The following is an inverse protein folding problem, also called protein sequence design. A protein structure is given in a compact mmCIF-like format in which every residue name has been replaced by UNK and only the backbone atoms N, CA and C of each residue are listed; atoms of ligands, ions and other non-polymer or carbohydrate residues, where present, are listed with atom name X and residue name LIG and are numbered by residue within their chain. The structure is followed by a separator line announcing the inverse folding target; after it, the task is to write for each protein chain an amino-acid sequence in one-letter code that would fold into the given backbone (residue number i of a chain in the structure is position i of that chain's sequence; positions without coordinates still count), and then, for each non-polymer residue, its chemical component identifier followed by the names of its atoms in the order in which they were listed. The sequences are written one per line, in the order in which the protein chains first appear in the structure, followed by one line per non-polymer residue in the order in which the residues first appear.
data_IF_255759619961
#
_entry.id   IF_255759619961
#
_cell.length_a   1.000
_cell.length_b   1.000
_cell.length_c   1.000
_cell.angle_alpha   90.00
_cell.angle_beta   90.00
_cell.angle_gamma   90.00
#
_symmetry.space_group_name_H-M   'P 1'
#
loop_
_entity.id
_entity.type
_entity.pdbx_description
1 polymer ?
#
# COMPACT_ATOMS: atom_id res chain seq x y z
N UNK A 1 -28.19 43.29 87.37
CA UNK A 1 -27.21 41.92 87.26
C UNK A 1 -27.98 40.53 86.44
N UNK A 2 -26.93 40.28 85.46
CA UNK A 2 -27.71 39.04 84.66
C UNK A 2 -26.13 38.89 83.85
N UNK A 3 -25.97 37.59 84.74
CA UNK A 3 -24.77 36.68 84.32
C UNK A 3 -24.61 36.34 82.75
N UNK A 4 -22.92 36.22 82.52
CA UNK A 4 -22.64 35.75 80.90
C UNK A 4 -22.51 34.63 81.43
N UNK A 5 -23.07 33.63 80.79
CA UNK A 5 -21.93 32.14 80.00
C UNK A 5 -21.48 31.65 79.01
N UNK A 6 -20.36 31.25 79.18
CA UNK A 6 -19.30 30.92 78.15
C UNK A 6 -19.81 29.70 77.50
N UNK A 7 -20.16 30.05 76.20
CA UNK A 7 -20.22 28.67 75.47
C UNK A 7 -18.81 28.20 74.83
N UNK A 8 -18.05 27.28 75.19
CA UNK A 8 -16.77 26.64 74.51
C UNK A 8 -17.34 25.91 73.24
N UNK A 9 -16.82 26.74 72.10
CA UNK A 9 -16.68 25.82 70.66
C UNK A 9 -15.68 25.04 70.64
N UNK A 10 -16.13 23.45 70.48
CA UNK A 10 -15.12 22.31 69.91
C UNK A 10 -14.89 22.61 68.91
N UNK A 11 -13.64 23.32 68.22
CA UNK A 11 -13.28 23.22 66.85
C UNK A 11 -13.22 21.25 66.39
N UNK A 12 -13.74 21.05 65.32
CA UNK A 12 -13.57 19.72 64.84
C UNK A 12 -12.63 20.00 63.52
N UNK A 13 -11.77 19.67 63.76
CA UNK A 13 -10.80 19.50 62.31
C UNK A 13 -10.94 18.06 61.64
N UNK A 14 -11.45 18.63 60.37
CA UNK A 14 -11.47 17.61 59.38
C UNK A 14 -10.38 17.63 58.74
N UNK A 15 -9.60 16.29 59.14
CA UNK A 15 -8.34 15.77 58.15
C UNK A 15 -8.89 15.24 56.52
N UNK A 16 -8.76 16.37 55.46
CA UNK A 16 -9.07 15.84 53.62
C UNK A 16 -8.10 15.36 53.56
N UNK A 17 -8.14 13.51 53.55
CA UNK A 17 -7.14 12.50 53.26
C UNK A 17 -7.32 13.04 51.54
N UNK A 18 -6.34 14.18 50.75
CA UNK A 18 -6.47 14.19 49.26
C UNK A 18 -5.32 12.19 48.89
N UNK A 19 -6.05 12.04 48.45
CA UNK A 19 -5.72 10.61 47.78
C UNK A 19 -5.36 10.93 46.56
N UNK A 20 -4.39 10.98 45.92
CA UNK A 20 -3.11 11.18 44.73
C UNK A 20 -3.23 10.00 44.23
N UNK A 21 -4.28 9.53 43.29
CA UNK A 21 -4.49 8.38 42.49
C UNK A 21 -3.18 8.47 41.00
N UNK A 22 -2.38 7.71 41.59
CA UNK A 22 -1.30 7.91 40.56
C UNK A 22 -2.26 6.61 39.55
N UNK A 23 -2.46 7.82 38.65
CA UNK A 23 -2.58 7.27 36.82
C UNK A 23 -1.33 6.62 36.30
N UNK A 24 -1.19 5.70 36.82
CA UNK A 24 -0.36 4.88 36.06
C UNK A 24 -0.79 4.63 34.37
N UNK A 25 0.13 5.80 34.23
CA UNK A 25 0.10 5.78 32.58
C UNK A 25 1.31 4.25 32.20
N UNK A 26 0.08 3.16 31.50
CA UNK A 26 0.89 2.57 30.60
C UNK A 26 1.44 2.84 30.17
N UNK A 27 2.86 3.29 29.14
CA UNK A 27 3.05 3.55 28.04
C UNK A 27 3.25 2.05 27.22
N UNK A 28 2.44 1.81 26.47
CA UNK A 28 2.54 0.73 25.92
C UNK A 28 3.98 0.62 24.79
N UNK A 29 4.69 0.30 25.68
CA UNK A 29 6.07 -0.15 24.80
C UNK A 29 5.51 -1.13 23.43
N UNK A 30 5.80 -0.19 22.43
CA UNK A 30 6.03 -0.05 21.02
C UNK A 30 7.02 -1.52 20.66
N UNK A 31 6.87 -2.92 20.67
CA UNK A 31 7.69 -3.97 20.15
C UNK A 31 7.52 -4.28 18.90
N UNK A 32 8.79 -4.22 18.63
CA UNK A 32 8.70 -4.56 17.29
C UNK A 32 8.84 -6.00 17.41
N UNK A 33 7.85 -6.46 16.20
CA UNK A 33 7.75 -8.19 16.34
C UNK A 33 8.99 -8.95 16.06
N UNK A 34 8.87 -10.48 16.65
CA UNK A 34 10.18 -10.99 16.86
C UNK A 34 10.54 -11.45 15.91
N UNK A 35 11.83 -11.46 15.12
CA UNK A 35 12.75 -12.10 14.25
C UNK A 35 11.50 -13.61 13.57
N UNK A 36 11.29 -14.31 14.45
CA UNK A 36 10.76 -15.72 13.82
C UNK A 36 9.45 -15.56 13.70
N UNK A 37 8.37 -14.12 14.27
CA UNK A 37 7.11 -14.39 13.18
C UNK A 37 7.19 -13.77 12.08
N UNK A 38 8.21 -12.85 11.72
CA UNK A 38 8.40 -12.33 10.40
C UNK A 38 9.20 -13.55 9.45
N UNK A 39 10.08 -14.19 10.13
CA UNK A 39 10.09 -15.49 9.44
C UNK A 39 9.40 -16.18 8.58
N UNK A 40 8.02 -16.48 9.97
CA UNK A 40 7.03 -17.41 9.69
C UNK A 40 6.54 -16.91 8.69
N UNK A 41 5.64 -15.57 8.48
CA UNK A 41 5.30 -15.10 7.37
C UNK A 41 5.82 -15.32 6.37
N UNK A 42 6.89 -15.00 6.36
CA UNK A 42 7.77 -14.91 5.04
C UNK A 42 7.86 -16.60 4.32
N UNK A 43 8.27 -17.57 5.12
CA UNK A 43 7.67 -18.98 5.01
C UNK A 43 6.72 -19.24 4.45
N UNK A 44 5.43 -18.84 4.50
CA UNK A 44 4.14 -18.46 4.25
C UNK A 44 3.77 -17.81 3.33
N UNK A 45 4.67 -17.02 3.07
CA UNK A 45 4.51 -16.17 1.80
C UNK A 45 5.50 -16.73 0.57
N UNK A 46 6.34 -17.13 0.77
CA UNK A 46 7.50 -18.18 -0.30
C UNK A 46 6.49 -18.95 -0.59
N UNK A 47 5.85 -19.67 -0.03
CA UNK A 47 4.99 -21.35 -0.43
C UNK A 47 3.64 -20.19 -0.98
N UNK A 48 3.27 -19.39 -0.72
CA UNK A 48 2.01 -18.57 -1.26
C UNK A 48 0.15 -19.58 -0.71
N UNK A 49 1.18 -20.01 0.55
CA UNK A 49 -0.09 -20.18 1.93
C UNK A 49 -0.25 -19.42 2.40
N UNK A 50 -2.19 -19.13 3.20
CA UNK A 50 -2.14 -18.13 4.72
C UNK A 50 -1.24 -18.49 5.84
N UNK A 51 -0.85 -17.52 6.21
CA UNK A 51 -0.65 -16.53 7.22
C UNK A 51 -1.34 -16.31 8.56
N UNK A 52 -0.73 -16.47 9.77
CA UNK A 52 -1.09 -15.75 10.64
C UNK A 52 -0.20 -14.17 10.92
N UNK A 53 -0.84 -13.56 11.23
CA UNK A 53 -0.55 -12.06 11.06
C UNK A 53 0.45 -11.80 12.05
N UNK A 54 0.58 -10.76 12.22
CA UNK A 54 1.51 -10.01 13.84
C UNK A 54 0.68 -9.82 14.97
N UNK A 55 -0.76 -9.59 14.81
CA UNK A 55 -1.36 -9.97 15.98
C UNK A 55 -2.08 -8.51 16.09
N UNK A 56 -3.69 -8.18 17.05
CA UNK A 56 -4.37 -7.31 16.58
C UNK A 56 -4.24 -5.67 17.13
N UNK A 57 -3.36 -5.77 17.82
CA UNK A 57 -2.92 -4.98 18.70
C UNK A 57 -1.72 -4.11 17.92
N UNK A 58 -1.49 -4.69 16.45
CA UNK A 58 -0.22 -3.99 16.30
C UNK A 58 0.11 -2.84 16.19
N UNK A 59 0.63 -1.57 16.41
CA UNK A 59 1.26 -0.51 16.25
C UNK A 59 1.45 0.17 15.29
N UNK A 60 1.26 1.33 14.69
CA UNK A 60 1.62 1.96 13.35
C UNK A 60 3.75 1.91 13.60
N UNK A 61 4.12 1.94 14.49
CA UNK A 61 5.72 1.54 14.98
C UNK A 61 6.29 0.06 14.12
N UNK A 62 5.42 -0.62 15.29
CA UNK A 62 5.60 -2.38 14.72
C UNK A 62 5.46 -2.53 13.74
N UNK A 63 4.42 -2.14 12.95
CA UNK A 63 3.89 -2.24 11.48
C UNK A 63 4.94 -2.20 10.78
N UNK A 64 5.84 -0.50 10.82
CA UNK A 64 6.63 -0.71 10.06
C UNK A 64 7.96 -1.62 10.67
N UNK A 65 8.19 -1.59 11.91
CA UNK A 65 9.13 -2.60 12.15
C UNK A 65 9.26 -4.28 11.49
N UNK A 66 8.25 -4.32 11.82
CA UNK A 66 8.02 -5.57 10.95
C UNK A 66 8.42 -5.31 9.38
N UNK A 67 7.88 -4.33 8.59
CA UNK A 67 7.94 -4.24 6.97
C UNK A 67 9.49 -4.47 6.68
N UNK A 68 9.96 -3.77 7.46
CA UNK A 68 11.39 -3.30 7.50
C UNK A 68 12.26 -4.55 7.68
N UNK A 69 12.10 -5.23 8.79
CA UNK A 69 12.63 -6.60 8.65
C UNK A 69 12.46 -7.65 7.91
N UNK A 70 11.34 -7.38 7.15
CA UNK A 70 10.34 -8.64 6.40
C UNK A 70 11.49 -7.70 4.70
N UNK A 71 11.44 -6.63 4.34
CA UNK A 71 12.30 -6.00 3.35
C UNK A 71 13.67 -6.18 3.30
N UNK A 72 14.46 -6.59 4.59
CA UNK A 72 15.79 -6.91 4.68
C UNK A 72 15.64 -8.84 4.17
N UNK A 73 14.71 -9.31 4.47
CA UNK A 73 14.84 -11.01 4.05
C UNK A 73 14.69 -11.28 2.62
N UNK A 74 13.61 -10.46 1.52
CA UNK A 74 12.74 -10.17 0.52
C UNK A 74 13.77 -10.52 -0.63
N UNK A 75 15.00 -9.79 -0.21
CA UNK A 75 15.97 -10.03 -1.71
C UNK A 75 16.44 -11.50 -1.97
N UNK A 76 16.59 -12.09 -0.65
CA UNK A 76 17.12 -13.69 -0.98
C UNK A 76 16.14 -13.84 -2.00
N UNK A 77 14.89 -13.78 -2.16
CA UNK A 77 13.43 -14.60 -2.89
C UNK A 77 13.35 -13.97 -3.80
N UNK A 78 12.92 -12.02 -4.21
CA UNK A 78 12.73 -11.83 -5.12
C UNK A 78 14.15 -11.06 -6.03
N UNK A 79 14.79 -11.19 -5.63
CA UNK A 79 16.17 -10.27 -6.32
C UNK A 79 16.50 -9.04 -5.78
N UNK A 80 16.76 -7.94 -6.43
CA UNK A 80 17.59 -6.79 -5.89
C UNK A 80 16.10 -5.61 -5.61
N UNK A 81 15.93 -4.76 -4.63
CA UNK A 81 14.89 -3.54 -4.79
C UNK A 81 14.84 -3.04 -5.94
N UNK A 82 13.72 -2.68 -6.67
CA UNK A 82 13.51 -2.65 -7.62
C UNK A 82 12.23 -0.87 -7.52
N UNK A 83 12.01 -0.98 -6.20
CA UNK A 83 11.07 0.65 -6.30
C UNK A 83 10.38 0.08 -5.20
N UNK A 84 9.06 0.85 -5.24
CA UNK A 84 8.35 1.07 -4.19
C UNK A 84 6.87 1.64 -4.32
N UNK A 85 5.62 0.98 -3.64
CA UNK A 85 4.08 1.28 -3.80
C UNK A 85 3.60 1.87 -3.17
N UNK A 86 2.22 2.21 -3.08
CA UNK A 86 0.93 2.94 -2.78
C UNK A 86 0.08 2.15 -2.43
N UNK A 87 -0.61 2.06 -1.28
CA UNK A 87 -2.14 1.47 -0.98
C UNK A 87 -2.67 2.58 -0.70
N UNK A 88 -4.06 2.26 -0.34
CA UNK A 88 -5.02 3.02 0.35
C UNK A 88 -5.13 4.39 -0.06
N UNK A 89 -5.03 4.48 -1.17
CA UNK A 89 -4.79 6.21 -1.77
C UNK A 89 -6.20 6.97 -1.95
N UNK A 90 -7.40 5.96 -2.62
CA UNK A 90 -8.58 6.60 -2.02
C UNK A 90 -9.29 6.55 -0.58
N UNK A 91 -10.30 7.25 -0.47
CA UNK A 91 -10.71 7.28 0.88
C UNK A 91 -11.88 5.96 1.24
N UNK A 92 -12.09 5.02 0.30
CA UNK A 92 -13.25 4.30 0.78
C UNK A 92 -11.64 3.04 1.36
N UNK A 93 -10.84 3.44 0.17
CA UNK A 93 -9.90 2.01 0.51
C UNK A 93 -9.63 2.41 2.06
N UNK A 94 -8.89 3.61 2.50
CA UNK A 94 -8.89 3.60 4.11
C UNK A 94 -9.25 3.82 5.13
N UNK A 95 -11.10 4.17 4.87
CA UNK A 95 -11.69 3.33 5.66
C UNK A 95 -12.20 1.94 5.90
N UNK A 96 -11.91 0.96 4.49
CA UNK A 96 -11.70 -0.34 4.55
C UNK A 96 -11.57 -0.94 5.45
N UNK A 97 -9.54 -0.40 5.62
CA UNK A 97 -8.70 -1.19 6.63
C UNK A 97 -8.39 -0.12 7.87
N UNK A 98 -9.03 0.95 7.66
CA UNK A 98 -9.04 2.00 8.89
C UNK A 98 -7.57 2.30 9.15
N UNK A 99 -7.45 3.28 7.61
CA UNK A 99 -6.08 3.69 7.66
C UNK A 99 -6.18 4.86 7.50
N UNK A 100 -5.35 5.70 8.36
CA UNK A 100 -5.73 7.61 8.37
C UNK A 100 -5.25 8.07 6.95
N UNK A 101 -4.01 7.50 6.57
CA UNK A 101 -3.17 7.81 5.27
C UNK A 101 -3.03 6.90 4.73
N UNK A 102 -2.61 7.28 3.29
CA UNK A 102 -2.13 6.13 2.48
C UNK A 102 -0.55 5.17 3.09
N UNK A 103 -0.32 4.29 2.70
CA UNK A 103 0.06 3.69 2.97
C UNK A 103 1.47 3.26 1.89
N UNK A 104 3.10 2.90 2.04
CA UNK A 104 3.79 2.36 1.34
C UNK A 104 4.09 1.28 1.60
N UNK A 105 4.58 0.31 0.48
CA UNK A 105 5.81 -0.62 0.38
C UNK A 105 6.68 -1.05 -0.44
N UNK A 106 7.93 -2.17 -0.56
CA UNK A 106 8.52 -2.29 -1.35
C UNK A 106 8.35 -2.95 -1.98
N UNK A 107 8.88 -3.34 -3.58
CA UNK A 107 9.05 -3.95 -5.05
C UNK A 107 10.61 -4.64 -5.06
N UNK A 108 10.19 -5.72 -5.92
CA UNK A 108 11.74 -6.39 -6.07
C UNK A 108 11.25 -6.61 -7.26
N UNK A 109 12.68 -6.76 -7.71
CA UNK A 109 12.47 -7.23 -9.22
C UNK A 109 12.03 -8.45 -9.85
N UNK A 110 12.07 -9.66 -8.87
CA UNK A 110 10.94 -10.70 -9.15
C UNK A 110 9.48 -10.82 -9.44
N UNK A 111 9.42 -9.41 -8.71
CA UNK A 111 7.69 -8.79 -8.46
C UNK A 111 6.96 -8.47 -9.93
N UNK A 112 8.01 -7.92 -10.51
CA UNK A 112 8.16 -7.27 -11.84
C UNK A 112 8.33 -8.02 -13.31
N UNK A 113 7.32 -8.40 -13.65
CA UNK A 113 6.43 -9.26 -14.96
C UNK A 113 6.29 -8.28 -16.35
N UNK A 114 7.05 -8.43 -16.94
CA UNK A 114 6.77 -7.90 -18.10
C UNK A 114 5.55 -8.31 -18.84
N UNK A 115 5.23 -8.00 -20.19
CA UNK A 115 4.29 -8.14 -21.00
C UNK A 115 4.04 -9.57 -21.57
N UNK A 116 2.55 -9.90 -21.34
CA UNK A 116 2.34 -11.48 -21.67
C UNK A 116 3.00 -12.39 -20.30
N UNK A 117 1.55 -12.25 -19.34
CA UNK A 117 1.80 -13.21 -18.49
C UNK A 117 1.04 -14.33 -18.42
N UNK A 118 1.03 -15.39 -18.62
CA UNK A 118 0.14 -16.54 -17.47
C UNK A 118 0.47 -16.57 -16.58
N UNK A 119 -0.35 -15.91 -15.29
CA UNK A 119 -0.33 -16.33 -13.96
C UNK A 119 -1.51 -17.31 -13.80
N UNK A 120 -0.76 -18.23 -12.75
CA UNK A 120 -1.82 -19.33 -11.98
C UNK A 120 -3.01 -18.65 -11.40
N UNK A 121 -4.66 -18.96 -11.21
CA UNK A 121 -5.63 -18.28 -10.64
C UNK A 121 -5.63 -18.30 -9.09
N UNK A 122 -3.90 -19.23 -9.08
CA UNK A 122 -4.01 -19.68 -7.16
C UNK A 122 -2.86 -18.99 -7.07
N UNK A 123 -2.18 -17.79 -7.65
CA UNK A 123 -0.64 -17.22 -7.47
C UNK A 123 -0.58 -17.13 -5.93
N UNK A 124 -1.36 -16.72 -4.86
CA UNK A 124 -1.33 -16.34 -3.50
C UNK A 124 -2.14 -17.82 -2.94
N UNK A 125 -2.06 -16.99 -1.57
CA UNK A 125 -3.40 -17.64 -0.77
C UNK A 125 -4.81 -17.31 -0.80
N UNK A 126 -4.99 -15.72 -1.01
CA UNK A 126 -5.94 -15.18 -1.07
C UNK A 126 -5.85 -13.99 -2.42
N UNK A 127 -5.69 -14.65 -3.80
CA UNK A 127 -4.85 -13.72 -4.91
C UNK A 127 -6.21 -12.62 -4.97
N UNK A 128 -5.54 -11.32 -5.58
CA UNK A 128 -6.38 -10.39 -6.05
C UNK A 128 -5.82 -9.65 -7.32
N UNK A 129 -6.32 -9.03 -8.14
CA UNK A 129 -5.36 -8.14 -8.91
C UNK A 129 -6.13 -7.12 -9.73
N UNK A 130 -5.63 -5.84 -9.66
CA UNK A 130 -6.37 -4.36 -10.08
C UNK A 130 -5.20 -3.59 -11.18
N UNK A 131 -6.14 -2.87 -11.65
CA UNK A 131 -5.34 -2.13 -12.67
C UNK A 131 -4.34 -0.55 -11.70
N UNK A 132 -3.40 -0.22 -12.36
CA UNK A 132 -2.72 0.28 -11.19
C UNK A 132 -1.86 1.12 -12.41
N UNK A 133 -0.88 2.44 -12.50
CA UNK A 133 -0.18 3.12 -12.86
C UNK A 133 1.46 3.04 -12.14
N UNK A 134 2.07 2.74 -12.69
CA UNK A 134 3.63 2.92 -12.44
C UNK A 134 4.85 4.46 -13.18
N UNK A 135 5.21 4.90 -12.03
CA UNK A 135 6.20 5.97 -12.61
C UNK A 135 7.51 5.37 -12.70
N UNK A 136 8.56 5.32 -13.57
CA UNK A 136 9.87 5.44 -13.51
C UNK A 136 10.91 7.07 -13.09
N UNK A 137 11.23 6.92 -12.02
CA UNK A 137 12.21 8.05 -11.37
C UNK A 137 13.17 8.16 -12.21
N UNK A 138 13.61 9.74 -12.37
CA UNK A 138 14.88 9.94 -13.56
C UNK A 138 15.29 10.38 -11.87
N UNK A 139 15.33 11.02 -11.14
CA UNK A 139 16.58 11.68 -10.18
C UNK A 139 15.39 12.14 -8.83
N UNK A 140 16.08 12.35 -7.58
CA UNK A 140 15.43 12.15 -6.38
C UNK A 140 14.97 13.35 -6.34
N UNK A 141 14.53 14.57 -6.85
CA UNK A 141 14.13 16.11 -7.33
C UNK A 141 12.57 15.58 -6.82
N UNK A 142 12.02 14.56 -7.46
CA UNK A 142 10.33 14.33 -7.18
C UNK A 142 9.81 14.70 -5.75
N UNK A 143 10.76 14.13 -4.74
CA UNK A 143 10.59 14.29 -3.08
C UNK A 143 9.88 16.14 -3.12
N UNK A 144 10.72 17.29 -3.81
CA UNK A 144 10.75 18.64 -3.78
C UNK A 144 9.80 19.41 -4.89
N UNK A 145 9.09 18.23 -5.54
CA UNK A 145 8.04 18.68 -6.33
C UNK A 145 6.59 19.32 -5.75
N UNK A 146 6.06 20.04 -5.93
CA UNK A 146 4.98 20.55 -5.51
C UNK A 146 3.73 20.59 -6.52
N UNK A 147 4.21 20.60 -7.94
CA UNK A 147 3.06 20.25 -8.68
C UNK A 147 3.21 19.11 -10.09
N UNK A 148 1.96 18.70 -10.34
CA UNK A 148 2.08 17.21 -11.29
C UNK A 148 3.16 18.32 -12.45
N UNK A 149 2.92 18.98 -13.01
CA UNK A 149 4.36 20.02 -14.05
C UNK A 149 5.37 19.79 -13.84
N UNK A 150 5.95 20.01 -12.32
CA UNK A 150 7.06 19.96 -11.66
C UNK A 150 7.49 18.36 -11.29
N UNK A 151 6.31 17.66 -11.12
CA UNK A 151 6.63 16.36 -10.93
C UNK A 151 7.11 15.72 -12.47
N UNK A 152 6.83 15.61 -13.40
CA UNK A 152 7.23 15.70 -14.87
C UNK A 152 8.94 15.60 -14.74
N UNK A 153 9.65 16.50 -14.57
CA UNK A 153 10.96 16.87 -14.51
C UNK A 153 11.76 15.82 -13.73
N UNK A 154 10.97 15.52 -12.79
CA UNK A 154 12.16 14.28 -12.29
C UNK A 154 11.11 12.16 -12.30
N UNK A 155 11.21 12.31 -13.59
CA UNK A 155 10.04 11.13 -14.31
C UNK A 155 10.65 11.00 -15.34
N UNK A 156 11.07 9.60 -15.49
CA UNK A 156 11.23 9.10 -16.93
C UNK A 156 9.83 8.63 -18.55
N UNK A 157 9.48 7.83 -17.44
CA UNK A 157 8.52 6.81 -17.98
C UNK A 157 7.25 6.86 -17.20
N UNK A 158 5.93 6.78 -17.48
CA UNK A 158 5.20 6.09 -17.14
C UNK A 158 4.33 4.64 -17.82
N UNK A 159 3.94 4.02 -17.05
CA UNK A 159 3.53 2.63 -17.70
C UNK A 159 2.43 2.17 -16.93
N UNK A 160 1.42 1.80 -17.71
CA UNK A 160 0.36 0.66 -17.47
C UNK A 160 1.05 -0.47 -16.69
N UNK A 161 -0.02 -0.84 -15.50
CA UNK A 161 0.66 -1.88 -14.44
C UNK A 161 -0.55 -2.80 -14.14
N UNK A 162 -0.68 -3.97 -14.27
CA UNK A 162 -1.52 -4.93 -13.07
C UNK A 162 -0.34 -5.04 -12.03
N UNK A 163 -1.48 -4.57 -10.70
CA UNK A 163 -1.02 -5.11 -9.46
C UNK A 163 -1.66 -6.54 -9.10
N UNK A 164 -0.77 -7.52 -8.35
CA UNK A 164 -1.28 -8.93 -8.30
C UNK A 164 -1.00 -8.63 -6.57
N UNK A 165 -1.99 -8.57 -5.76
CA UNK A 165 -1.93 -8.76 -4.73
C UNK A 165 -2.29 -10.09 -3.65
N UNK A 166 -2.01 -10.33 -2.51
CA UNK A 166 -2.22 -11.47 -1.77
C UNK A 166 -2.98 -11.20 -0.30
N UNK A 167 -4.02 -11.41 -0.39
CA UNK A 167 -4.29 -11.29 1.22
C UNK A 167 -4.77 -12.38 1.94
N UNK A 168 -2.86 -12.77 2.31
CA UNK A 168 -3.25 -14.18 2.13
C UNK A 168 -3.01 -14.29 4.45
N UNK A 169 -3.70 -13.12 4.97
CA UNK A 169 -3.65 -13.08 6.33
C UNK A 169 -4.72 -14.08 6.90
N UNK A 170 -4.95 -15.15 7.73
CA UNK A 170 -6.32 -15.71 8.27
C UNK A 170 -6.58 -14.95 9.21
N UNK A 171 -6.21 -13.69 9.48
CA UNK A 171 -6.84 -12.91 10.30
C UNK A 171 -7.44 -11.32 9.78
N UNK A 172 -8.32 -10.25 10.03
CA UNK A 172 -8.04 -9.51 9.92
C UNK A 172 -7.04 -8.28 8.72
N UNK A 173 -7.28 -8.53 8.00
CA UNK A 173 -6.59 -7.34 7.18
C UNK A 173 -7.10 -5.97 7.73
N UNK A 174 -6.44 -5.35 8.94
CA UNK A 174 -6.01 -4.01 9.10
C UNK A 174 -5.23 -3.40 8.30
N UNK A 175 -5.08 -1.76 8.45
CA UNK A 175 -4.17 -0.87 7.94
C UNK A 175 -2.26 -1.74 8.48
N UNK A 176 -2.74 -1.76 9.62
CA UNK A 176 -1.42 -2.33 10.31
C UNK A 176 -0.72 -3.48 10.12
N UNK A 177 -1.32 -4.50 10.11
CA UNK A 177 -1.01 -5.69 9.87
C UNK A 177 -0.72 -5.66 7.97
N UNK A 178 -1.76 -5.25 6.83
CA UNK A 178 -1.08 -4.90 5.38
C UNK A 178 0.53 -3.82 5.60
N UNK A 179 0.60 -3.31 6.46
CA UNK A 179 2.24 -2.50 6.56
C UNK A 179 2.80 -3.54 6.63
N UNK A 180 2.71 -4.21 7.87
CA UNK A 180 3.67 -5.03 8.26
C UNK A 180 4.03 -6.13 7.01
N UNK A 181 2.83 -6.77 6.52
CA UNK A 181 2.85 -7.80 5.19
C UNK A 181 3.50 -7.12 3.97
N UNK A 182 4.11 -6.01 3.91
CA UNK A 182 4.72 -5.25 2.62
C UNK A 182 3.34 -4.99 1.89
N UNK A 183 1.88 -4.58 2.16
CA UNK A 183 0.82 -4.16 1.69
C UNK A 183 0.50 -5.03 0.77
N UNK A 184 0.43 -6.87 1.09
CA UNK A 184 0.03 -7.99 0.65
C UNK A 184 0.86 -7.96 -0.54
N UNK A 185 1.87 -7.05 -1.40
CA UNK A 185 2.06 -6.91 -2.91
C UNK A 185 2.76 -8.59 -2.99
N UNK A 186 2.47 -8.98 -3.63
CA UNK A 186 2.43 -10.53 -4.94
C UNK A 186 3.61 -10.47 -5.62
N UNK A 187 3.15 -9.12 -6.73
CA UNK A 187 3.98 -9.47 -8.13
C UNK A 187 2.94 -8.04 -9.18
N UNK A 188 3.38 -7.96 -10.28
CA UNK A 188 2.74 -7.36 -11.21
C UNK A 188 3.32 -7.42 -12.22
N UNK A 189 2.50 -7.23 -13.37
CA UNK A 189 2.13 -7.10 -14.64
C UNK A 189 2.71 -6.08 -15.52
N UNK A 190 3.67 -5.26 -16.27
CA UNK A 190 4.03 -4.17 -16.14
C UNK A 190 3.91 -3.72 -18.20
N UNK A 191 3.34 -2.75 -18.51
CA UNK A 191 3.12 -2.83 -19.80
C UNK A 191 4.53 -1.98 -20.57
N UNK A 192 4.85 -2.12 -21.81
CA UNK A 192 5.96 -1.01 -22.09
C UNK A 192 5.45 0.44 -21.41
N UNK A 193 6.93 1.16 -21.45
CA UNK A 193 6.71 2.32 -21.09
C UNK A 193 6.25 3.50 -21.97
N UNK A 194 5.73 4.79 -21.69
CA UNK A 194 5.45 5.92 -22.29
C UNK A 194 6.27 7.17 -21.84
N UNK A 195 7.05 7.25 -23.03
CA UNK A 195 8.06 8.50 -22.53
C UNK A 195 7.29 9.48 -21.81
N UNK A 196 8.20 10.07 -20.84
CA UNK A 196 7.39 11.76 -20.34
C UNK A 196 7.74 12.51 -20.98
N UNK A 197 7.00 13.72 -21.26
CA UNK A 197 6.83 14.75 -21.77
C UNK A 197 6.82 15.67 -21.04
N UNK A 198 7.65 16.72 -20.63
CA UNK A 198 7.65 17.96 -19.47
C UNK A 198 6.66 18.98 -20.60
N UNK A 199 5.05 19.19 -20.39
CA UNK A 199 4.33 19.31 -20.96
C UNK A 199 2.86 20.05 -20.01
N UNK A 200 2.34 20.53 -19.75
CA UNK A 200 0.39 20.52 -19.43
C UNK A 200 0.02 19.53 -20.14
N UNK A 201 0.01 19.35 -21.61
CA UNK A 201 -0.96 18.71 -22.14
C UNK A 201 -0.72 17.26 -21.52
N UNK A 202 1.15 16.69 -21.40
CA UNK A 202 1.03 15.79 -20.87
C UNK A 202 0.40 15.06 -19.34
N UNK A 203 0.23 16.10 -18.40
CA UNK A 203 0.23 16.35 -17.12
C UNK A 203 -1.61 16.04 -17.43
N UNK A 204 -2.22 16.76 -17.90
CA UNK A 204 -3.55 16.89 -18.41
C UNK A 204 -4.29 15.50 -18.88
N UNK A 205 -3.53 14.72 -19.67
CA UNK A 205 -3.74 13.60 -19.85
C UNK A 205 -3.74 12.49 -18.46
N UNK A 206 -2.63 12.38 -18.26
CA UNK A 206 -2.44 11.61 -16.86
C UNK A 206 -3.41 11.62 -15.67
N UNK A 207 -3.97 12.80 -15.67
CA UNK A 207 -5.14 13.23 -14.95
C UNK A 207 -6.08 12.67 -15.42
N UNK A 208 -6.81 13.26 -16.94
CA UNK A 208 -8.04 12.53 -17.75
C UNK A 208 -8.29 11.03 -18.22
N UNK A 209 -6.90 10.23 -18.64
CA UNK A 209 -7.55 9.15 -19.27
C UNK A 209 -8.07 8.29 -18.65
N UNK A 210 -8.90 7.16 -19.30
CA UNK A 210 -9.74 6.13 -18.69
C UNK A 210 -9.01 4.97 -19.21
N UNK A 211 -9.24 4.49 -17.43
CA UNK A 211 -8.66 2.64 -18.13
C UNK A 211 -9.56 2.00 -17.54
N UNK A 212 -9.95 1.31 -18.39
CA UNK A 212 -11.05 0.09 -18.86
C UNK A 212 -10.54 -1.16 -18.46
N UNK A 213 -11.17 -1.87 -17.46
CA UNK A 213 -10.59 -3.51 -17.27
C UNK A 213 -11.78 -4.79 -18.11
N UNK A 214 -11.33 -4.94 -18.98
CA UNK A 214 -12.57 -6.14 -19.39
C UNK A 214 -12.09 -7.31 -19.23
N UNK A 215 -13.52 -8.42 -19.16
CA UNK A 215 -13.28 -9.70 -19.53
C UNK A 215 -13.31 -10.54 -20.80
N UNK A 216 -12.38 -10.76 -21.24
CA UNK A 216 -11.76 -10.80 -22.92
C UNK A 216 -12.95 -12.45 -23.03
N UNK A 217 -13.13 -13.31 -22.03
CA UNK A 217 -14.02 -14.35 -22.10
C UNK A 217 -15.58 -14.11 -22.68
N UNK A 218 -15.72 -12.73 -22.41
CA UNK A 218 -17.08 -12.41 -22.29
C UNK A 218 -17.60 -11.72 -22.71
N UNK A 219 -17.10 -11.66 -24.01
CA UNK A 219 -17.39 -10.53 -25.19
C UNK A 219 -17.00 -9.04 -25.16
N UNK A 220 -15.90 -9.14 -24.13
CA UNK A 220 -15.00 -7.75 -23.56
C UNK A 220 -15.90 -6.72 -22.33
N UNK A 221 -16.81 -7.95 -21.53
CA UNK A 221 -18.09 -7.17 -20.06
C UNK A 221 -16.81 -6.66 -19.72
N UNK A 222 -17.03 -5.30 -19.32
CA UNK A 222 -16.52 -4.22 -18.27
C UNK A 222 -16.72 -4.72 -16.87
N UNK A 223 -15.84 -4.79 -16.28
CA UNK A 223 -15.28 -5.18 -15.28
C UNK A 223 -15.32 -3.83 -14.15
N UNK A 224 -14.69 -2.97 -14.91
CA UNK A 224 -14.42 -1.49 -14.15
C UNK A 224 -14.43 -0.89 -14.86
N UNK A 225 -14.11 0.42 -14.08
CA UNK A 225 -13.67 1.63 -15.05
C UNK A 225 -13.36 2.61 -14.29
N UNK A 226 -12.26 3.75 -14.18
CA UNK A 226 -11.79 4.41 -13.84
C UNK A 226 -10.88 5.93 -14.35
N UNK A 227 -10.88 7.12 -13.88
CA UNK A 227 -10.34 7.82 -14.60
C UNK A 227 -9.08 7.73 -13.43
N UNK A 228 -7.74 8.85 -14.52
CA UNK A 228 -6.47 9.05 -13.67
C UNK A 228 -6.46 9.51 -12.02
N UNK A 229 -7.82 10.56 -12.25
CA UNK A 229 -7.87 11.80 -10.93
C UNK A 229 -8.27 10.71 -10.08
N UNK A 230 -8.72 9.81 -9.98
CA UNK A 230 -9.16 8.96 -8.50
C UNK A 230 -7.52 8.72 -7.60
N UNK A 231 -6.45 8.73 -8.60
CA UNK A 231 -5.52 8.94 -8.07
C UNK A 231 -5.16 10.35 -6.77
N UNK A 232 -5.70 10.19 -6.16
CA UNK A 232 -5.09 11.83 -5.27
C UNK A 232 -5.43 13.02 -5.99
N UNK A 233 -6.32 12.90 -6.90
CA UNK A 233 -7.20 14.16 -7.51
C UNK A 233 -6.45 14.34 -8.79
N UNK A 234 -4.95 13.39 -8.84
CA UNK A 234 -3.88 13.47 -10.11
C UNK A 234 -3.01 12.48 -9.63
N UNK A 235 -2.51 11.22 -10.64
CA UNK A 235 -1.69 10.39 -10.16
C UNK A 235 -0.50 10.91 -9.83
N UNK A 236 0.07 11.98 -10.71
CA UNK A 236 1.75 13.12 -9.84
C UNK A 236 1.68 13.10 -8.49
N UNK A 237 0.29 13.49 -7.77
CA UNK A 237 0.35 13.65 -6.38
C UNK A 237 0.33 12.76 -5.44
N UNK A 238 0.11 11.40 -6.34
CA UNK A 238 0.71 10.28 -5.31
C UNK A 238 1.92 9.77 -5.64
N UNK A 239 2.54 10.14 -6.59
CA UNK A 239 3.64 10.32 -6.46
C UNK A 239 4.64 11.45 -5.98
N UNK A 240 4.23 11.90 -5.82
CA UNK A 240 4.96 13.28 -4.93
C UNK A 240 4.43 12.87 -3.56
N UNK A 241 3.02 12.23 -3.13
CA UNK A 241 3.33 11.77 -1.74
C UNK A 241 4.55 10.69 -1.16
N UNK A 242 4.33 10.17 -2.26
CA UNK A 242 5.25 8.72 -2.40
C UNK A 242 6.61 8.89 -1.71
N UNK A 243 7.45 9.88 -2.60
CA UNK A 243 8.71 10.63 -2.72
C UNK A 243 8.71 10.87 -1.58
N UNK A 244 7.88 12.18 -0.92
CA UNK A 244 7.53 12.73 0.05
C UNK A 244 7.99 11.41 1.31
N UNK A 245 6.72 11.05 1.41
CA UNK A 245 6.80 9.93 2.46
C UNK A 245 8.37 8.79 2.59
N UNK A 246 9.01 8.29 1.59
CA UNK A 246 10.24 7.80 1.35
C UNK A 246 11.37 8.87 1.74
N UNK A 247 11.83 9.68 1.53
CA UNK A 247 12.29 10.79 2.44
C UNK A 247 12.30 11.05 3.58
N UNK A 248 10.86 11.32 3.97
CA UNK A 248 11.00 11.16 5.61
C UNK A 248 11.49 9.95 6.47
N UNK A 249 11.01 8.49 5.48
CA UNK A 249 11.61 7.40 6.21
C UNK A 249 13.33 6.87 5.80
N UNK A 250 13.82 8.65 5.58
CA UNK A 250 15.19 8.43 5.38
C UNK A 250 15.81 7.67 3.90
N UNK A 251 14.75 7.23 2.69
CA UNK A 251 15.24 6.53 2.03
C UNK A 251 15.23 7.57 0.99
N UNK A 252 16.38 7.43 0.06
CA UNK A 252 16.75 8.26 -1.08
C UNK A 252 16.07 7.53 -2.46
N UNK A 253 15.08 8.27 -3.47
CA UNK A 253 15.03 7.64 -4.50
C UNK A 253 16.62 7.88 -5.64
N UNK A 254 16.27 6.70 -6.60
CA UNK A 254 17.62 7.05 -7.65
C UNK A 254 16.55 6.74 -8.74
N UNK A 255 17.87 6.90 -9.88
CA UNK A 255 17.23 6.80 -11.03
C UNK A 255 16.82 5.50 -11.54
N UNK A 256 16.13 5.26 -12.00
CA UNK A 256 15.07 3.89 -12.45
C UNK A 256 14.42 2.66 -11.53
N UNK A 257 14.40 3.65 -10.24
CA UNK A 257 13.58 3.37 -8.89
C UNK A 257 11.91 3.62 -9.37
N UNK A 258 11.00 2.62 -9.00
CA UNK A 258 9.46 2.32 -10.10
C UNK A 258 8.70 2.68 -8.66
N UNK A 259 7.61 4.14 -8.77
CA UNK A 259 6.58 4.02 -8.21
C UNK A 259 5.28 3.56 -8.40
N UNK A 260 4.97 2.64 -7.55
CA UNK A 260 3.16 1.87 -8.07
C UNK A 260 2.35 3.37 -7.31
N UNK A 261 1.32 3.94 -7.82
CA UNK A 261 0.95 4.66 -7.79
C UNK A 261 -0.88 4.45 -6.64
N UNK A 262 -0.74 3.11 -6.47
CA UNK A 262 -2.28 2.66 -6.32
C UNK A 262 -2.89 2.36 -6.95
N UNK A 263 -4.49 1.67 -6.40
CA UNK A 263 -5.53 1.22 -7.35
C UNK A 263 -6.15 2.04 -8.08
N UNK A 264 -5.73 2.07 -9.20
CA UNK A 264 -7.10 2.84 -10.22
C UNK A 264 -8.80 1.68 -10.35
N UNK A 265 -9.01 0.46 -10.44
CA UNK A 265 -9.93 0.20 -10.61
C UNK A 265 -10.35 -0.62 -8.83
N UNK A 266 -11.52 -0.95 -8.23
CA UNK A 266 -11.48 -2.30 -6.88
C UNK A 266 -10.45 -3.46 -7.31
N UNK A 267 -9.76 -4.18 -6.34
CA UNK A 267 -8.92 -5.40 -7.07
C UNK A 267 -10.30 -6.38 -6.86
N UNK A 268 -10.10 -7.39 -8.34
CA UNK A 268 -10.71 -8.44 -8.67
C UNK A 268 -10.43 -9.66 -8.33
N UNK A 269 -10.81 -10.78 -8.07
CA UNK A 269 -10.59 -11.99 -7.54
C UNK A 269 -10.34 -13.20 -9.10
N UNK A 270 -9.01 -13.54 -8.74
CA UNK A 270 -8.72 -14.39 -10.38
C UNK A 270 -9.52 -15.66 -10.47
N UNK A 271 -9.93 -15.85 -11.74
CA UNK A 271 -10.65 -17.50 -12.03
C UNK A 271 -9.96 -18.23 -12.76
N UNK A 272 -9.60 -19.59 -13.10
CA UNK A 272 -8.61 -20.73 -13.95
C UNK A 272 -9.76 -19.82 -14.90
N UNK A 273 -8.60 -20.12 -16.40
CA UNK A 273 -9.43 -19.70 -17.88
C UNK A 273 -9.54 -17.91 -18.05
N UNK A 274 -9.49 -17.09 -17.02
CA UNK A 274 -9.79 -15.78 -17.21
C UNK A 274 -8.98 -15.03 -17.89
N UNK A 275 -9.71 -14.34 -18.50
CA UNK A 275 -8.66 -13.09 -20.01
C UNK A 275 -8.81 -11.90 -19.31
N UNK A 276 -7.89 -10.79 -19.04
CA UNK A 276 -8.50 -10.01 -18.44
C UNK A 276 -7.47 -8.82 -19.41
N UNK A 277 -8.01 -8.16 -19.99
CA UNK A 277 -7.53 -6.71 -20.86
C UNK A 277 -8.04 -5.22 -20.10
N UNK A 278 -6.68 -4.57 -19.64
CA UNK A 278 -6.52 -3.28 -19.41
C UNK A 278 -6.56 -2.28 -20.81
N UNK A 279 -7.51 -1.38 -20.61
CA UNK A 279 -6.99 -0.26 -21.64
C UNK A 279 -7.12 1.27 -21.38
N UNK A 280 -6.02 1.84 -21.48
CA UNK A 280 -5.98 3.46 -20.77
C UNK A 280 -5.47 4.23 -22.07
N UNK A 281 -7.19 4.53 -21.99
CA UNK A 281 -7.40 5.57 -23.25
C UNK A 281 -7.27 6.99 -22.69
N UNK A 282 -6.59 7.74 -23.70
CA UNK A 282 -6.03 9.07 -23.30
C UNK A 282 -4.89 9.45 -22.95
N UNK A 283 -4.11 8.44 -22.55
CA UNK A 283 -2.85 7.88 -22.86
C UNK A 283 -2.13 7.81 -24.02
N UNK A 284 -0.89 8.34 -24.72
CA UNK A 284 -0.16 8.80 -25.63
C UNK A 284 -0.07 7.04 -25.70
N UNK A 285 -0.21 6.39 -27.19
CA UNK A 285 -0.34 5.31 -27.71
C UNK A 285 -1.08 4.48 -27.35
N UNK A 286 -2.29 4.48 -25.80
CA UNK A 286 -3.34 4.07 -25.77
C UNK A 286 -2.59 2.78 -25.13
N UNK A 287 -2.51 2.54 -24.29
CA UNK A 287 -1.47 1.30 -24.23
C UNK A 287 -2.26 0.38 -23.82
N UNK A 288 -2.47 -0.89 -23.99
CA UNK A 288 -3.03 -1.99 -23.19
C UNK A 288 -2.45 -3.27 -22.70
N UNK A 289 -2.95 -3.99 -21.69
CA UNK A 289 -2.24 -4.89 -20.84
C UNK A 289 -2.86 -5.76 -21.15
N UNK A 290 -2.87 -7.24 -21.03
CA UNK A 290 -3.52 -8.88 -21.71
C UNK A 290 -2.90 -9.74 -20.57
N UNK A 291 -4.01 -10.47 -20.15
CA UNK A 291 -3.47 -11.24 -18.81
C UNK A 291 -4.20 -12.62 -18.44
N UNK A 292 -3.71 -14.15 -18.64
CA UNK A 292 -4.40 -14.98 -18.52
C UNK A 292 -3.86 -15.19 -17.53
N UNK A 293 -4.88 -15.87 -16.66
CA UNK A 293 -5.02 -16.69 -15.47
C UNK A 293 -5.37 -17.97 -15.75
N UNK A 294 -4.25 -18.84 -15.56
CA UNK A 294 -4.26 -20.29 -15.68
C UNK A 294 -4.88 -20.93 -14.76
N UNK A 295 -5.15 -22.10 -15.31
CA UNK A 295 -5.65 -23.79 -13.77
C UNK A 295 -4.80 -23.31 -12.80
N UNK A 296 -5.36 -23.35 -11.81
CA UNK A 296 -4.49 -23.48 -10.57
C UNK A 296 -3.32 -24.87 -10.89
N UNK A 297 -2.22 -24.36 -10.21
CA UNK A 297 -1.14 -25.22 -9.62
C UNK A 297 -1.19 -25.63 -8.96
N UNK A 298 -1.00 -27.11 -8.86
CA UNK A 298 -1.18 -28.15 -7.97
C UNK A 298 0.53 -27.96 -6.91
N UNK A 299 0.41 -27.23 -6.00
CA UNK A 299 1.38 -26.92 -5.02
C UNK A 299 1.74 -27.92 -4.14
N UNK A 300 1.57 -29.49 -3.98
CA UNK A 300 2.13 -30.41 -4.06
C UNK A 300 1.82 -30.61 -2.40
N UNK A 301 0.59 -30.74 -1.70
CA UNK A 301 0.29 -31.05 -0.27
C UNK A 301 1.68 -31.28 0.58
#
# INVERSE_FOLDING_TARGET
MKQFSFLSLKRQSRLTACILGLACFSTAYSKCPDDAVVDQYLAAYVKGISAIGFGPTLSDTDAECAKFKLAKQLPKHLGALSGYKLSSVSQTSRQTHGAEQPRWGFMFERNLIDIIAVIPANFGAYPLFDANLIVEIKDEGLAEASTPLEALQHLDSVMPFMELSDLMLSGPNTANELVATNLSFRGSIKSPEVPVQVTQHFADALSTFNVTMLDGNQDGQVLGSARGDVLMGHPLNAAIWLAKALKQAGIKLKPGDLLSLGSLIEPQKPRAGMKIKLRYQGLPDEPELEVEFSEAFDRGR
#
